data_IF_915150886956
#
_entry.id   IF_915150886956
#
_cell.length_a   1.000
_cell.length_b   1.000
_cell.length_c   1.000
_cell.angle_alpha   90.00
_cell.angle_beta   90.00
_cell.angle_gamma   90.00
#
_symmetry.space_group_name_H-M   'P 1'
#
loop_
_entity.id
_entity.type
_entity.pdbx_description
1 polymer ?
#
# COMPACT_ATOMS: atom_id res chain seq x y z
N UNK A 1 11.24 63.59 -58.80
CA UNK A 1 11.84 63.40 -57.84
C UNK A 1 11.05 63.77 -56.50
N UNK A 2 10.74 63.08 -55.50
CA UNK A 2 10.82 63.22 -54.04
C UNK A 2 10.16 64.12 -53.57
N UNK A 3 9.06 63.77 -52.48
CA UNK A 3 8.97 62.99 -51.81
C UNK A 3 9.21 63.78 -50.35
N UNK A 4 8.33 64.25 -49.57
CA UNK A 4 8.52 64.93 -48.51
C UNK A 4 8.68 64.01 -47.12
N UNK A 5 9.33 63.93 -46.67
CA UNK A 5 8.96 63.72 -45.06
C UNK A 5 9.43 64.35 -43.68
N UNK A 6 8.78 63.60 -42.81
CA UNK A 6 9.49 63.87 -41.24
C UNK A 6 7.72 65.00 -40.82
N UNK A 7 7.27 65.69 -39.59
CA UNK A 7 7.63 64.26 -38.41
C UNK A 7 6.56 65.04 -37.21
N UNK A 8 6.04 64.32 -36.08
CA UNK A 8 5.84 63.22 -35.93
C UNK A 8 4.70 63.46 -34.32
N UNK A 9 3.63 62.62 -34.16
CA UNK A 9 3.08 62.88 -32.95
C UNK A 9 3.48 62.35 -31.87
N UNK A 10 3.59 63.41 -30.74
CA UNK A 10 3.82 62.82 -29.62
C UNK A 10 2.56 61.71 -29.13
N UNK A 11 2.89 60.96 -28.33
CA UNK A 11 2.31 59.75 -27.37
C UNK A 11 3.51 59.10 -26.28
N UNK A 12 2.98 60.23 -24.61
CA UNK A 12 3.69 59.42 -23.60
C UNK A 12 4.05 58.37 -23.32
N UNK A 13 5.33 57.70 -23.17
CA UNK A 13 5.96 56.66 -22.76
C UNK A 13 5.73 56.51 -21.48
N UNK A 14 4.76 55.54 -20.63
CA UNK A 14 4.68 55.12 -19.32
C UNK A 14 5.65 54.44 -18.91
N UNK A 15 6.43 53.85 -17.92
CA UNK A 15 7.81 53.23 -17.97
C UNK A 15 7.41 51.64 -17.67
N UNK A 16 8.23 50.95 -17.91
CA UNK A 16 8.28 49.35 -17.65
C UNK A 16 7.88 49.01 -16.37
N UNK A 17 6.72 48.24 -16.19
CA UNK A 17 6.06 48.20 -14.57
C UNK A 17 7.09 46.57 -14.49
N UNK A 18 7.37 46.74 -13.41
CA UNK A 18 8.39 45.64 -12.95
C UNK A 18 7.34 44.55 -12.41
N UNK A 19 7.58 42.89 -12.62
CA UNK A 19 7.22 41.70 -12.13
C UNK A 19 6.97 41.91 -11.03
N UNK A 20 5.38 42.02 -10.87
CA UNK A 20 5.01 41.70 -9.02
C UNK A 20 5.27 40.15 -8.61
N UNK A 21 5.71 40.41 -8.22
CA UNK A 21 5.84 39.21 -7.01
C UNK A 21 4.65 38.16 -6.35
N UNK A 22 5.07 36.73 -6.86
CA UNK A 22 3.44 35.96 -6.68
C UNK A 22 2.88 36.25 -5.12
N UNK A 23 2.01 36.89 -4.92
CA UNK A 23 0.56 36.82 -3.97
C UNK A 23 0.57 34.93 -3.42
N UNK A 24 1.11 34.86 -2.01
CA UNK A 24 1.04 33.68 -1.34
C UNK A 24 -0.76 33.08 -1.39
N UNK A 25 -0.73 31.76 -1.18
CA UNK A 25 -2.26 30.52 -2.35
C UNK A 25 -3.04 31.33 -1.74
N UNK A 26 -4.37 31.18 -2.81
CA UNK A 26 -5.51 31.80 -2.59
C UNK A 26 -6.52 31.47 -1.84
N UNK A 27 -6.25 31.93 -0.24
CA UNK A 27 -7.12 32.09 0.57
C UNK A 27 -8.71 31.64 0.30
N UNK A 28 -9.32 32.17 -0.69
CA UNK A 28 -11.04 32.43 -1.04
C UNK A 28 -11.23 30.90 -1.77
N UNK A 29 -10.05 29.57 -2.36
CA UNK A 29 -11.06 28.84 -2.65
C UNK A 29 -11.30 27.28 -2.10
N UNK A 30 -10.15 27.45 -0.27
CA UNK A 30 -10.38 26.31 0.99
C UNK A 30 -11.92 26.84 1.63
N UNK A 31 -12.10 28.40 1.31
CA UNK A 31 -13.38 28.62 1.85
C UNK A 31 -14.74 27.86 1.08
N UNK A 32 -14.82 27.83 -0.02
CA UNK A 32 -15.85 26.97 -1.05
C UNK A 32 -15.94 25.92 -0.81
N UNK A 33 -14.95 25.10 -1.11
CA UNK A 33 -15.44 23.67 -0.56
C UNK A 33 -15.66 22.91 0.75
N UNK A 34 -15.27 23.97 1.66
CA UNK A 34 -16.28 23.91 2.79
C UNK A 34 -17.65 24.63 3.08
N UNK A 35 -17.79 24.74 2.58
CA UNK A 35 -19.65 26.31 2.04
C UNK A 35 -20.37 24.93 1.12
N UNK A 36 -19.66 24.13 0.16
CA UNK A 36 -20.90 23.74 -0.58
C UNK A 36 -21.44 22.55 0.79
N UNK A 37 -20.89 21.54 1.12
CA UNK A 37 -21.43 20.73 2.34
C UNK A 37 -21.92 20.90 3.77
N UNK A 38 -22.18 22.17 3.90
CA UNK A 38 -22.72 22.75 5.15
C UNK A 38 -23.95 22.29 5.76
N UNK A 39 -24.64 22.89 4.74
CA UNK A 39 -26.11 22.02 4.55
C UNK A 39 -26.39 20.80 3.74
N UNK A 40 -26.01 19.99 3.62
CA UNK A 40 -26.56 18.49 3.33
C UNK A 40 -26.77 17.79 4.15
N UNK A 41 -27.83 17.19 4.21
CA UNK A 41 -28.27 15.95 5.41
C UNK A 41 -27.44 15.11 5.06
N UNK A 42 -27.20 14.45 6.57
CA UNK A 42 -26.19 13.52 6.82
C UNK A 42 -26.24 11.83 5.92
N UNK A 43 -27.26 11.64 5.55
CA UNK A 43 -27.79 10.47 4.59
C UNK A 43 -27.41 10.86 3.19
N UNK A 44 -27.76 12.54 2.96
CA UNK A 44 -27.33 12.71 1.62
C UNK A 44 -25.51 12.67 1.11
N UNK A 45 -24.90 13.19 2.14
CA UNK A 45 -23.69 13.38 2.55
C UNK A 45 -22.78 11.86 2.43
N UNK A 46 -23.42 11.03 2.99
CA UNK A 46 -23.34 9.61 3.48
C UNK A 46 -22.99 8.99 1.78
N UNK A 47 -24.68 9.01 1.21
CA UNK A 47 -24.41 8.69 -0.19
C UNK A 47 -23.60 9.33 -1.54
N UNK A 48 -23.11 10.52 -1.14
CA UNK A 48 -22.51 11.04 -2.35
C UNK A 48 -20.84 10.60 -1.89
N UNK A 49 -20.22 10.73 -0.71
CA UNK A 49 -19.52 9.35 -0.43
C UNK A 49 -19.07 8.19 -0.76
N UNK A 50 -20.03 7.90 -0.64
CA UNK A 50 -20.16 6.00 -1.23
C UNK A 50 -19.93 6.14 -2.64
N UNK A 51 -20.86 6.87 -3.54
CA UNK A 51 -20.51 7.49 -4.75
C UNK A 51 -19.38 7.97 -5.37
N UNK A 52 -18.72 9.00 -4.79
CA UNK A 52 -17.25 9.05 -5.51
C UNK A 52 -16.22 8.25 -5.03
N UNK A 53 -16.14 7.16 -3.98
CA UNK A 53 -15.65 6.04 -3.74
C UNK A 53 -15.87 5.14 -4.58
N UNK A 54 -17.09 4.63 -5.41
CA UNK A 54 -17.21 3.64 -6.08
C UNK A 54 -16.51 4.32 -7.32
N UNK A 55 -17.39 5.68 -7.94
CA UNK A 55 -17.21 5.62 -8.92
C UNK A 55 -15.43 6.27 -8.73
N UNK A 56 -14.35 6.38 -7.96
CA UNK A 56 -12.87 6.45 -8.11
C UNK A 56 -12.07 5.12 -7.80
N UNK A 57 -12.85 4.00 -7.43
CA UNK A 57 -12.35 2.68 -7.30
C UNK A 57 -12.89 2.20 -9.13
N UNK A 58 -14.01 2.70 -10.04
CA UNK A 58 -14.54 2.02 -11.41
C UNK A 58 -13.14 3.01 -12.57
N UNK A 59 -12.77 4.18 -12.00
CA UNK A 59 -12.01 5.65 -12.68
C UNK A 59 -10.59 4.90 -12.65
N UNK A 60 -9.99 4.49 -11.90
CA UNK A 60 -8.77 4.38 -11.31
C UNK A 60 -8.55 2.63 -11.44
N UNK A 61 -9.47 2.03 -12.25
CA UNK A 61 -9.24 0.36 -12.04
C UNK A 61 -9.06 -0.75 -11.06
N UNK A 62 -9.44 -0.08 -9.54
CA UNK A 62 -8.91 -0.55 -8.71
C UNK A 62 -8.89 -1.80 -8.68
N UNK A 63 -9.59 -2.72 -9.02
CA UNK A 63 -9.53 -4.16 -9.06
C UNK A 63 -8.74 -4.98 -10.13
N UNK A 64 -8.04 -4.39 -10.90
CA UNK A 64 -6.87 -4.10 -11.61
C UNK A 64 -5.71 -4.34 -10.77
N UNK A 65 -5.51 -2.85 -10.33
CA UNK A 65 -3.92 -2.39 -9.73
C UNK A 65 -4.19 -3.81 -8.46
N UNK A 66 -4.83 -4.00 -7.60
CA UNK A 66 -5.40 -4.79 -6.56
C UNK A 66 -4.60 -6.30 -7.54
N UNK A 67 -4.81 -6.58 -8.78
CA UNK A 67 -4.80 -7.78 -9.00
C UNK A 67 -2.93 -8.03 -9.36
N UNK A 68 -2.09 -6.99 -10.28
CA UNK A 68 -1.25 -6.49 -9.89
C UNK A 68 -0.42 -6.59 -8.53
N UNK A 69 -0.51 -5.87 -8.06
CA UNK A 69 0.07 -6.13 -6.32
C UNK A 69 -0.24 -7.30 -5.81
N UNK A 70 -1.30 -8.10 -5.66
CA UNK A 70 -1.50 -9.75 -5.46
C UNK A 70 0.06 -10.28 -6.26
N UNK A 71 -0.30 -9.87 -7.67
CA UNK A 71 0.90 -10.76 -8.50
C UNK A 71 1.79 -10.75 -8.15
N UNK A 72 2.57 -9.22 -8.26
CA UNK A 72 3.94 -9.22 -7.60
C UNK A 72 4.10 -9.77 -6.08
N UNK A 73 2.77 -9.66 -5.05
CA UNK A 73 3.06 -10.18 -4.03
C UNK A 73 3.42 -11.61 -3.94
N UNK A 74 2.80 -12.20 -4.63
CA UNK A 74 2.81 -13.75 -4.92
C UNK A 74 3.80 -13.85 -5.45
N UNK A 75 4.92 -13.26 -6.50
CA UNK A 75 5.88 -13.76 -7.11
C UNK A 75 7.51 -13.74 -5.94
N UNK A 76 6.89 -12.49 -5.08
CA UNK A 76 7.94 -12.25 -4.13
C UNK A 76 7.97 -13.77 -3.24
N UNK A 77 6.82 -14.06 -2.68
CA UNK A 77 6.75 -14.52 -1.41
C UNK A 77 8.12 -15.70 -1.45
N UNK A 78 8.16 -17.03 -2.15
CA UNK A 78 8.67 -18.15 -2.40
C UNK A 78 10.29 -17.51 -2.20
N UNK A 79 10.47 -16.89 -2.90
CA UNK A 79 12.33 -16.46 -3.37
C UNK A 79 12.64 -15.51 -1.69
N UNK A 80 11.73 -14.95 -1.17
CA UNK A 80 11.32 -13.78 0.22
C UNK A 80 11.86 -14.97 1.03
N UNK A 81 11.03 -15.61 1.63
CA UNK A 81 11.03 -16.55 2.47
C UNK A 81 12.32 -17.56 2.58
N UNK A 82 12.84 -17.64 1.65
CA UNK A 82 14.00 -18.78 1.13
C UNK A 82 15.01 -18.02 2.05
N UNK A 83 15.46 -16.17 1.35
CA UNK A 83 16.27 -15.99 1.43
C UNK A 83 16.21 -15.17 3.47
N UNK A 84 15.39 -15.06 3.98
CA UNK A 84 15.04 -14.53 4.98
C UNK A 84 15.43 -15.74 5.60
N UNK A 85 15.36 -16.99 5.76
CA UNK A 85 15.80 -18.63 6.17
C UNK A 85 17.23 -18.95 5.79
N UNK A 86 17.80 -18.13 4.71
CA UNK A 86 19.13 -18.45 4.88
C UNK A 86 19.77 -16.94 6.00
N UNK A 87 19.06 -15.98 5.73
CA UNK A 87 19.83 -14.73 6.81
C UNK A 87 19.88 -15.63 8.05
N UNK A 88 18.69 -16.09 8.68
CA UNK A 88 18.28 -17.12 9.76
C UNK A 88 19.46 -17.96 10.17
N UNK A 89 19.62 -19.16 9.01
CA UNK A 89 20.98 -19.68 9.11
C UNK A 89 21.96 -19.37 9.49
N UNK A 90 22.37 -18.25 8.93
CA UNK A 90 23.73 -18.04 9.59
C UNK A 90 23.56 -17.10 10.77
N UNK A 91 22.11 -17.02 11.44
CA UNK A 91 22.33 -16.75 12.85
C UNK A 91 22.07 -17.67 13.98
N UNK A 92 21.91 -19.04 13.11
CA UNK A 92 21.86 -20.72 14.12
C UNK A 92 22.61 -20.21 15.42
N UNK A 93 24.01 -19.72 15.37
CA UNK A 93 24.67 -19.85 16.52
C UNK A 93 23.95 -19.02 17.78
N UNK A 94 23.59 -17.90 17.51
CA UNK A 94 22.71 -16.86 18.03
C UNK A 94 21.44 -17.44 18.90
N UNK A 95 20.54 -18.01 17.84
CA UNK A 95 19.12 -18.64 18.41
C UNK A 95 18.63 -19.57 18.59
N UNK A 96 20.07 -20.63 18.33
CA UNK A 96 19.81 -21.93 18.83
C UNK A 96 19.32 -22.87 17.64
N UNK A 97 19.60 -24.18 17.28
CA UNK A 97 19.45 -25.14 16.57
C UNK A 97 17.88 -25.39 16.75
N UNK A 98 17.33 -25.70 17.59
CA UNK A 98 15.55 -26.39 18.09
C UNK A 98 15.09 -25.10 17.52
N UNK A 99 15.20 -24.01 17.43
CA UNK A 99 14.35 -23.17 16.79
C UNK A 99 14.42 -23.08 15.42
N UNK A 100 15.50 -23.31 14.77
CA UNK A 100 15.35 -23.09 13.17
C UNK A 100 14.73 -24.45 12.51
N UNK A 101 15.06 -25.74 13.42
CA UNK A 101 14.05 -27.16 12.57
C UNK A 101 12.81 -26.80 12.93
N UNK A 102 12.38 -26.06 13.86
CA UNK A 102 11.00 -25.45 14.52
C UNK A 102 10.49 -24.95 13.37
N UNK A 103 11.11 -23.93 12.67
CA UNK A 103 10.76 -22.77 11.44
C UNK A 103 10.87 -23.81 10.55
N UNK A 104 11.48 -24.23 10.09
CA UNK A 104 11.51 -25.48 8.85
C UNK A 104 10.52 -26.47 9.19
N UNK A 105 10.20 -27.16 10.20
CA UNK A 105 8.94 -27.80 9.87
C UNK A 105 7.72 -27.50 10.08
N UNK A 106 7.69 -26.15 10.49
CA UNK A 106 6.30 -24.91 10.25
C UNK A 106 6.18 -24.61 8.58
N UNK A 107 7.41 -24.15 7.84
CA UNK A 107 7.36 -23.63 6.88
C UNK A 107 7.19 -25.06 5.53
N UNK A 108 8.02 -26.40 5.72
CA UNK A 108 7.32 -27.64 5.31
C UNK A 108 5.68 -27.78 5.48
N UNK A 109 5.41 -27.25 6.59
CA UNK A 109 3.62 -27.93 7.04
C UNK A 109 3.10 -27.16 5.64
N UNK A 110 3.28 -25.56 5.94
CA UNK A 110 2.56 -24.64 5.52
C UNK A 110 2.48 -24.75 3.70
N UNK A 111 3.99 -25.06 3.61
CA UNK A 111 4.22 -25.83 2.06
C UNK A 111 3.42 -26.96 1.57
N UNK A 112 3.13 -27.85 2.40
CA UNK A 112 2.14 -28.86 2.05
C UNK A 112 0.55 -28.80 2.33
N UNK A 113 0.49 -27.23 2.63
CA UNK A 113 -0.95 -26.81 2.59
C UNK A 113 -1.22 -26.36 1.15
N UNK A 114 -0.11 -25.76 0.53
CA UNK A 114 -0.21 -24.96 -0.96
C UNK A 114 0.11 -25.90 -1.78
N UNK A 115 1.15 -26.88 -2.05
CA UNK A 115 1.55 -27.82 -2.97
C UNK A 115 1.31 -29.00 -2.56
N UNK A 116 1.38 -29.91 -3.92
CA UNK A 116 0.77 -31.91 -4.03
C UNK A 116 2.22 -31.84 -3.01
N UNK A 117 2.13 -33.46 -2.10
CA UNK A 117 3.17 -33.74 -1.69
C UNK A 117 4.30 -34.53 -2.92
N UNK A 118 4.48 -34.16 -4.04
CA UNK A 118 5.50 -34.19 -5.06
C UNK A 118 6.09 -32.53 -5.04
N UNK A 119 5.74 -31.59 -4.56
CA UNK A 119 5.55 -30.04 -4.84
C UNK A 119 6.39 -29.51 -3.40
N UNK A 120 6.51 -30.54 -2.55
CA UNK A 120 6.95 -30.53 -0.99
C UNK A 120 8.05 -31.62 -1.46
N UNK A 121 8.43 -32.27 -1.34
CA UNK A 121 9.40 -33.48 -1.55
C UNK A 121 10.08 -33.33 -2.45
N UNK A 122 9.95 -32.84 -4.10
CA UNK A 122 10.53 -33.06 -4.87
C UNK A 122 11.13 -31.10 -4.87
N UNK A 123 10.76 -30.41 -4.40
CA UNK A 123 10.70 -28.84 -4.76
C UNK A 123 10.81 -28.30 -3.31
N UNK A 124 10.21 -28.05 -2.41
CA UNK A 124 10.28 -27.48 -1.18
C UNK A 124 11.36 -27.71 -0.28
N UNK A 125 11.38 -29.46 -0.57
CA UNK A 125 11.92 -29.72 0.92
C UNK A 125 13.89 -29.98 0.48
N UNK A 126 14.26 -30.16 -0.85
CA UNK A 126 15.13 -29.81 -1.56
C UNK A 126 15.62 -28.39 -1.84
N UNK A 127 14.90 -27.67 -1.93
CA UNK A 127 15.45 -26.21 -1.64
C UNK A 127 15.91 -25.94 -0.47
N UNK A 128 14.75 -25.81 0.58
CA UNK A 128 15.45 -25.77 2.16
C UNK A 128 16.70 -26.31 2.32
N UNK A 129 16.72 -27.24 1.69
CA UNK A 129 17.95 -28.30 2.31
C UNK A 129 19.50 -27.47 1.80
N UNK A 130 19.06 -27.21 0.26
CA UNK A 130 19.84 -26.10 -0.06
C UNK A 130 20.60 -24.95 0.22
N UNK A 131 19.38 -24.15 0.69
CA UNK A 131 19.85 -22.89 1.48
C UNK A 131 20.38 -23.42 3.12
N UNK A 132 19.91 -24.30 3.44
CA UNK A 132 20.97 -24.47 4.56
C UNK A 132 22.53 -25.11 4.73
N UNK A 133 22.62 -25.83 3.96
CA UNK A 133 23.73 -26.40 3.40
C UNK A 133 24.48 -25.43 2.20
N UNK A 134 24.10 -24.45 1.90
CA UNK A 134 25.23 -23.18 1.12
C UNK A 134 24.94 -23.84 0.06
N UNK A 135 24.61 -24.56 -0.42
CA UNK A 135 24.90 -25.56 -1.54
C UNK A 135 24.81 -24.54 -2.89
N UNK A 136 24.64 -23.43 -2.92
CA UNK A 136 24.70 -22.12 -4.30
C UNK A 136 23.71 -20.93 -3.96
N UNK A 137 24.67 -20.17 -3.14
CA UNK A 137 24.10 -19.05 -2.44
C UNK A 137 23.58 -17.70 -2.98
N UNK A 138 24.52 -17.97 -4.78
CA UNK A 138 24.63 -17.84 -5.77
C UNK A 138 22.94 -17.44 -6.37
N UNK A 139 22.60 -18.83 -6.27
CA UNK A 139 20.70 -18.93 -6.92
C UNK A 139 20.07 -18.06 -5.54
N UNK A 140 20.42 -18.48 -4.42
CA UNK A 140 19.84 -18.02 -3.69
C UNK A 140 19.53 -16.30 -3.35
N UNK A 141 20.74 -15.62 -3.37
CA UNK A 141 20.92 -14.04 -3.37
C UNK A 141 20.15 -13.53 -4.58
N UNK A 142 20.28 -13.78 -5.73
CA UNK A 142 19.30 -13.64 -6.90
C UNK A 142 18.39 -14.05 -6.81
N UNK A 143 17.48 -14.90 -6.25
CA UNK A 143 16.24 -14.60 -6.08
C UNK A 143 15.78 -14.45 -4.78
N UNK A 144 16.18 -13.90 -3.91
CA UNK A 144 16.48 -13.04 -3.07
C UNK A 144 16.17 -11.40 -3.10
N UNK A 145 17.27 -11.07 -4.37
CA UNK A 145 16.91 -9.80 -4.56
C UNK A 145 15.49 -9.31 -5.72
N UNK A 146 15.35 -10.72 -6.43
CA UNK A 146 14.11 -10.38 -7.32
C UNK A 146 12.86 -10.39 -6.26
N UNK A 147 13.14 -11.08 -5.29
CA UNK A 147 12.08 -11.52 -4.46
C UNK A 147 11.58 -9.70 -4.08
N UNK A 148 12.97 -9.00 -3.01
CA UNK A 148 12.83 -7.46 -2.75
C UNK A 148 12.39 -6.70 -3.92
N UNK A 149 12.79 -6.76 -5.34
CA UNK A 149 12.12 -5.90 -6.49
C UNK A 149 11.14 -6.02 -6.65
N UNK A 150 10.46 -7.34 -6.44
CA UNK A 150 8.85 -7.93 -6.89
C UNK A 150 8.20 -7.19 -5.38
N UNK A 151 8.34 -7.80 -4.52
CA UNK A 151 7.60 -7.35 -3.53
C UNK A 151 7.78 -5.15 -3.23
N UNK A 152 8.69 -4.78 -3.76
CA UNK A 152 8.79 -3.64 -3.97
C UNK A 152 7.84 -2.61 -5.01
N UNK A 153 7.73 -3.12 -5.68
CA UNK A 153 6.93 -3.21 -6.74
C UNK A 153 5.22 -3.36 -6.71
N UNK A 154 5.06 -4.62 -5.26
CA UNK A 154 3.36 -4.22 -5.01
C UNK A 154 3.22 -3.40 -3.80
N UNK A 155 4.29 -2.84 -3.60
CA UNK A 155 4.24 -1.50 -2.52
C UNK A 155 4.17 -0.70 -3.73
N UNK A 156 4.95 -0.11 -4.58
CA UNK A 156 4.83 0.87 -5.61
C UNK A 156 3.30 0.72 -6.36
N UNK A 157 3.12 -0.21 -6.38
CA UNK A 157 1.35 -0.26 -6.72
C UNK A 157 0.55 0.70 -5.53
N UNK A 158 0.55 0.48 -4.13
CA UNK A 158 -0.05 1.41 -3.33
C UNK A 158 0.05 2.98 -3.21
N UNK A 159 1.81 2.94 -3.35
CA UNK A 159 2.26 4.40 -2.87
C UNK A 159 1.95 5.07 -4.15
N UNK A 160 1.86 4.26 -5.43
CA UNK A 160 1.23 5.56 -6.22
C UNK A 160 -0.53 5.85 -6.76
N UNK A 161 -0.97 4.64 -6.21
CA UNK A 161 -2.33 4.67 -6.47
C UNK A 161 -3.17 5.44 -5.54
N UNK A 162 -2.44 5.24 -4.41
CA UNK A 162 -2.94 6.37 -3.28
C UNK A 162 -2.56 7.88 -3.46
N UNK A 163 -0.94 8.06 -4.01
CA UNK A 163 -1.09 9.51 -4.49
C UNK A 163 -1.87 9.88 -5.75
N UNK A 164 -1.89 8.80 -6.69
CA UNK A 164 -3.24 9.37 -8.09
C UNK A 164 -4.35 9.88 -7.31
N UNK A 165 -5.36 9.00 -6.94
CA UNK A 165 -6.15 8.94 -6.07
C UNK A 165 -6.79 10.63 -5.50
N UNK A 166 -5.51 11.31 -4.56
CA UNK A 166 -5.34 12.21 -3.96
C UNK A 166 -4.87 13.51 -5.09
N UNK A 167 -4.73 13.10 -6.10
CA UNK A 167 -4.38 14.00 -7.12
C UNK A 167 -3.26 15.18 -6.80
N UNK A 168 -2.38 14.44 -6.74
CA UNK A 168 -1.06 15.03 -6.56
C UNK A 168 -0.25 13.96 -7.47
N UNK A 169 -0.12 13.25 -8.98
CA UNK A 169 0.65 12.23 -9.04
C UNK A 169 1.74 13.24 -9.93
N UNK A 170 2.69 12.90 -10.00
CA UNK A 170 3.90 13.57 -10.62
C UNK A 170 4.56 13.76 -9.62
N UNK A 171 4.07 14.50 -8.46
CA UNK A 171 4.76 15.63 -7.23
C UNK A 171 6.34 15.01 -6.97
N UNK A 172 6.30 13.69 -6.71
CA UNK A 172 7.28 13.18 -5.77
C UNK A 172 8.31 12.62 -6.77
N UNK A 173 8.10 12.66 -8.49
CA UNK A 173 8.91 12.00 -9.07
C UNK A 173 8.86 10.54 -9.42
N UNK A 174 9.36 9.53 -10.26
CA UNK A 174 9.07 8.50 -10.30
C UNK A 174 10.62 7.64 -9.30
N UNK A 175 11.69 8.15 -9.32
CA UNK A 175 12.56 7.76 -8.79
C UNK A 175 12.27 7.59 -6.88
N UNK A 176 12.14 9.32 -6.79
CA UNK A 176 11.69 8.95 -5.06
C UNK A 176 10.38 7.92 -4.88
N UNK A 177 9.42 8.03 -5.54
CA UNK A 177 8.28 7.03 -5.16
C UNK A 177 8.96 5.59 -5.43
N UNK A 178 9.61 5.59 -6.20
CA UNK A 178 9.99 3.91 -6.21
C UNK A 178 11.16 3.80 -4.48
N UNK A 179 11.71 4.78 -4.54
CA UNK A 179 12.61 4.41 -3.51
C UNK A 179 12.15 4.37 -1.93
N UNK A 180 10.71 5.09 -1.96
CA UNK A 180 10.17 5.26 -1.13
C UNK A 180 9.41 4.01 -0.76
N UNK A 181 8.49 3.47 -1.82
CA UNK A 181 8.47 2.07 -2.22
C UNK A 181 9.27 0.99 -1.25
N UNK A 182 10.24 1.11 -1.88
CA UNK A 182 11.45 -0.04 -1.72
C UNK A 182 11.46 -0.25 -0.09
N UNK A 183 11.77 1.57 0.65
CA UNK A 183 12.07 1.64 2.12
C UNK A 183 10.58 1.19 2.73
N UNK A 184 9.34 1.40 2.23
CA UNK A 184 8.45 1.19 2.84
C UNK A 184 8.08 -0.61 3.27
N UNK A 185 8.23 -1.06 1.59
CA UNK A 185 8.86 -2.68 1.68
C UNK A 185 9.33 -3.17 3.02
N UNK A 186 10.54 -3.09 2.96
CA UNK A 186 11.24 -3.15 4.12
C UNK A 186 11.16 -3.35 5.08
N UNK A 187 10.28 -1.70 5.49
CA UNK A 187 10.17 -1.37 7.01
C UNK A 187 8.81 -2.23 7.17
N UNK A 188 8.21 -3.03 6.30
CA UNK A 188 6.85 -3.70 6.39
C UNK A 188 7.17 -5.36 6.44
N UNK A 189 8.56 -5.65 5.95
CA UNK A 189 9.19 -6.91 6.20
C UNK A 189 9.20 -7.04 7.48
N UNK A 190 9.94 -5.95 7.90
CA UNK A 190 10.82 -5.96 9.51
C UNK A 190 9.50 -6.07 10.61
N UNK A 191 8.38 -5.72 10.25
CA UNK A 191 7.08 -5.18 11.15
C UNK A 191 6.33 -6.47 10.75
N UNK A 192 6.43 -7.39 10.00
CA UNK A 192 6.10 -8.39 9.68
C UNK A 192 6.43 -9.76 10.18
N UNK A 193 7.99 -9.62 9.87
CA UNK A 193 8.82 -10.47 10.77
C UNK A 193 8.48 -10.52 12.05
N UNK A 194 7.78 -9.06 12.67
CA UNK A 194 7.68 -9.65 14.36
C UNK A 194 6.19 -9.89 14.44
N UNK A 195 5.63 -9.12 13.91
CA UNK A 195 4.20 -9.02 13.96
C UNK A 195 3.21 -10.94 13.61
N UNK A 196 3.70 -11.37 12.40
CA UNK A 196 3.19 -12.39 12.07
C UNK A 196 3.46 -13.54 12.99
N UNK A 197 4.37 -13.83 13.31
CA UNK A 197 4.81 -14.77 14.32
C UNK A 197 3.83 -14.83 15.60
N UNK A 198 3.65 -13.67 16.23
CA UNK A 198 3.10 -12.82 17.11
C UNK A 198 1.68 -13.50 17.19
N UNK A 199 1.26 -13.02 15.54
CA UNK A 199 -0.19 -13.61 15.41
C UNK A 199 -0.30 -14.63 15.48
N UNK A 200 0.19 -15.78 14.84
CA UNK A 200 0.29 -16.98 14.41
C UNK A 200 0.49 -18.10 15.75
N UNK A 201 1.11 -17.61 17.09
CA UNK A 201 1.32 -18.30 18.25
C UNK A 201 0.08 -18.11 19.30
N UNK A 202 -0.79 -17.08 18.39
CA UNK A 202 -1.76 -16.48 19.53
C UNK A 202 -1.38 -15.83 21.08
N UNK A 203 -2.41 -15.41 21.60
CA UNK A 203 -2.25 -15.39 23.29
C UNK A 203 -1.55 -15.99 24.19
N UNK A 204 -1.87 -17.27 24.13
CA UNK A 204 -1.07 -18.33 24.90
C UNK A 204 0.30 -18.51 24.64
N UNK A 205 0.95 -18.05 23.65
CA UNK A 205 2.66 -18.08 23.46
C UNK A 205 2.99 -16.77 24.74
N UNK A 206 2.26 -15.25 24.58
CA UNK A 206 2.62 -14.27 25.23
C UNK A 206 2.45 -14.49 26.67
N UNK A 207 1.46 -15.30 26.84
CA UNK A 207 1.10 -15.50 28.37
C UNK A 207 1.75 -16.62 28.94
N UNK A 208 2.53 -17.40 28.12
CA UNK A 208 3.79 -17.66 28.62
C UNK A 208 5.03 -17.05 28.91
N UNK A 209 5.40 -15.65 28.30
CA UNK A 209 6.51 -14.69 28.46
C UNK A 209 5.60 -14.02 30.05
N UNK A 210 4.68 -13.95 30.64
CA UNK A 210 4.23 -13.15 31.14
C UNK A 210 2.74 -13.77 32.04
N UNK A 211 3.26 -15.07 32.80
CA UNK A 211 2.41 -16.11 33.58
C UNK A 211 1.04 -15.10 34.44
N UNK A 212 1.54 -13.95 35.18
CA UNK A 212 1.42 -13.33 36.22
C UNK A 212 -0.29 -11.98 35.11
N UNK A 213 -0.26 -12.06 34.25
CA UNK A 213 -0.99 -11.28 32.99
C UNK A 213 -2.14 -11.56 32.59
N UNK A 214 -2.41 -13.11 32.40
CA UNK A 214 -3.03 -14.13 31.26
C UNK A 214 -3.93 -13.76 31.29
N UNK A 215 -5.19 -13.22 31.87
CA UNK A 215 -6.30 -12.20 31.67
C UNK A 215 -6.11 -11.41 31.00
N UNK A 216 -5.33 -10.36 31.10
CA UNK A 216 -4.91 -9.08 30.75
C UNK A 216 -4.75 -9.35 29.39
N UNK A 217 -3.58 -10.45 29.08
CA UNK A 217 -2.71 -10.52 27.48
C UNK A 217 -4.01 -11.22 26.83
N UNK A 218 -4.89 -11.94 27.58
CA UNK A 218 -6.11 -12.52 26.69
C UNK A 218 -6.99 -11.64 25.79
N UNK A 219 -7.39 -10.32 26.65
CA UNK A 219 -8.20 -9.48 26.31
C UNK A 219 -7.87 -8.58 25.64
N UNK A 220 -6.85 -8.12 25.84
CA UNK A 220 -5.79 -7.14 24.91
C UNK A 220 -5.42 -7.05 23.72
N UNK A 221 -4.59 -8.83 23.78
CA UNK A 221 -4.73 -8.84 22.32
C UNK A 221 -5.11 -8.93 21.17
N UNK A 222 -6.34 -8.90 21.21
CA UNK A 222 -7.04 -8.63 19.70
C UNK A 222 -7.74 -7.12 19.31
N UNK A 223 -7.57 -6.44 20.75
CA UNK A 223 -7.97 -4.64 20.81
C UNK A 223 -6.14 -4.32 20.11
N UNK A 224 -4.68 -5.05 20.30
CA UNK A 224 -3.55 -4.45 20.23
C UNK A 224 -3.07 -4.97 18.30
N UNK A 225 -4.06 -5.82 18.62
CA UNK A 225 -3.75 -6.34 16.61
C UNK A 225 -4.27 -5.26 15.65
N UNK A 226 -5.67 -5.20 16.65
CA UNK A 226 -6.41 -4.00 15.62
C UNK A 226 -5.67 -2.68 15.94
N UNK A 227 -5.66 -2.21 16.43
CA UNK A 227 -4.75 -1.01 16.72
C UNK A 227 -3.26 -0.72 15.75
N UNK A 228 -2.34 -1.85 15.91
CA UNK A 228 -1.50 -1.82 15.16
C UNK A 228 -2.03 -2.19 13.67
N UNK A 229 -2.97 -2.70 13.37
CA UNK A 229 -3.40 -2.97 11.90
C UNK A 229 -3.66 -1.43 11.39
N UNK A 230 -4.41 -0.65 11.91
CA UNK A 230 -4.90 0.43 11.93
C UNK A 230 -3.65 1.31 11.87
N UNK A 231 -3.05 1.40 12.98
CA UNK A 231 -1.77 2.25 12.55
C UNK A 231 -0.71 2.42 11.49
N UNK A 232 -0.48 0.81 11.03
CA UNK A 232 -0.17 -0.13 10.11
C UNK A 232 -0.48 0.64 8.35
N UNK A 233 -2.07 0.79 8.73
CA UNK A 233 -2.41 0.88 7.55
C UNK A 233 -2.54 2.46 7.24
N UNK A 234 -2.87 3.33 8.67
CA UNK A 234 -3.15 4.54 8.45
C UNK A 234 -1.25 5.12 8.02
N UNK A 235 -0.02 4.41 8.51
CA UNK A 235 1.03 5.43 8.25
C UNK A 235 1.48 4.76 6.90
N UNK A 236 0.77 3.74 6.24
CA UNK A 236 0.85 3.50 4.79
C UNK A 236 0.68 4.70 3.79
N UNK A 237 -1.01 4.48 4.39
CA UNK A 237 -1.93 6.12 3.30
C UNK A 237 -0.81 7.19 3.54
N UNK A 238 -0.76 7.79 5.12
CA UNK A 238 0.10 8.92 4.99
C UNK A 238 1.45 9.45 4.92
N UNK A 239 2.15 8.06 4.71
CA UNK A 239 3.61 8.10 3.88
C UNK A 239 3.50 8.13 2.44
N UNK A 240 2.22 7.60 1.64
CA UNK A 240 2.14 7.50 0.55
C UNK A 240 1.76 9.40 -0.36
N UNK A 241 1.04 10.25 0.70
CA UNK A 241 1.21 11.06 -0.22
C UNK A 241 2.04 12.16 0.41
N UNK A 242 2.31 12.85 -0.87
CA UNK A 242 3.53 13.51 -0.81
C UNK A 242 3.05 15.26 -0.37
N UNK A 243 2.88 15.34 0.55
CA UNK A 243 2.69 16.14 1.56
C UNK A 243 2.03 16.11 2.84
N UNK A 244 2.42 16.95 3.66
CA UNK A 244 2.45 16.26 5.03
C UNK A 244 0.86 16.90 5.54
N UNK A 245 -0.08 16.16 5.63
CA UNK A 245 -1.47 16.35 6.28
C UNK A 245 -1.15 16.05 8.32
N UNK A 246 -2.58 16.08 8.60
CA UNK A 246 -2.50 15.26 10.12
C UNK A 246 -2.83 13.94 9.58
N UNK A 247 -1.69 12.73 10.48
CA UNK A 247 -1.95 11.94 10.22
C UNK A 247 -3.14 11.12 11.01
N UNK A 248 -4.20 11.60 11.29
CA UNK A 248 -5.08 11.25 12.16
C UNK A 248 -6.63 11.29 11.00
N UNK A 249 -5.73 11.94 9.73
CA UNK A 249 -6.87 11.98 8.44
C UNK A 249 -6.94 11.23 7.53
N UNK A 250 -6.00 9.88 8.06
CA UNK A 250 -5.57 8.73 7.34
C UNK A 250 -6.61 7.82 8.10
N UNK A 251 -7.19 7.91 9.20
CA UNK A 251 -7.36 6.61 10.16
C UNK A 251 -8.77 6.55 9.63
N UNK A 252 -10.05 6.61 9.12
CA UNK A 252 -11.60 6.28 8.79
C UNK A 252 -10.88 5.29 7.43
N UNK A 253 -10.12 5.54 6.36
CA UNK A 253 -9.72 5.01 5.41
C UNK A 253 -8.88 3.49 6.13
N UNK A 254 -7.96 3.49 7.17
CA UNK A 254 -7.85 2.46 7.45
C UNK A 254 -8.84 1.65 8.65
N UNK A 255 -9.88 2.13 8.99
CA UNK A 255 -10.97 1.54 9.40
C UNK A 255 -11.86 0.54 8.36
N UNK A 256 -11.85 1.60 7.18
CA UNK A 256 -12.72 0.74 5.59
C UNK A 256 -12.20 -0.41 5.49
N UNK A 257 -10.96 -0.19 5.06
CA UNK A 257 -9.93 -1.04 4.60
C UNK A 257 -10.13 -2.14 5.51
N UNK A 258 -10.03 -2.50 6.86
CA UNK A 258 -9.89 -3.40 8.04
C UNK A 258 -11.04 -3.96 7.80
N UNK A 259 -12.64 -3.12 7.57
CA UNK A 259 -14.02 -3.75 7.50
C UNK A 259 -13.84 -4.74 6.19
N UNK A 260 -13.37 -4.02 5.09
CA UNK A 260 -13.44 -4.76 3.87
C UNK A 260 -12.43 -5.99 4.02
N UNK A 261 -11.04 -6.04 4.20
CA UNK A 261 -10.54 -6.45 4.43
C UNK A 261 -11.15 -8.27 5.33
N UNK A 262 -11.95 -7.92 6.39
CA UNK A 262 -12.79 -9.13 7.19
C UNK A 262 -13.98 -9.38 6.48
N UNK A 263 -14.25 -8.52 6.02
CA UNK A 263 -15.82 -9.04 5.19
C UNK A 263 -15.35 -9.86 3.87
N UNK A 264 -14.17 -9.47 3.18
CA UNK A 264 -13.35 -10.00 2.06
C UNK A 264 -13.18 -11.50 2.16
N UNK A 265 -12.16 -11.27 3.27
CA UNK A 265 -11.76 -13.01 4.05
C UNK A 265 -12.87 -13.83 4.29
N UNK A 266 -14.12 -13.32 4.73
CA UNK A 266 -14.92 -14.02 4.96
C UNK A 266 -15.49 -14.83 4.13
N UNK A 267 -15.96 -13.82 3.16
CA UNK A 267 -16.59 -13.91 1.68
C UNK A 267 -15.82 -14.89 0.91
N UNK A 268 -14.56 -14.95 1.12
CA UNK A 268 -13.52 -15.62 -0.01
C UNK A 268 -13.21 -16.83 1.05
N UNK A 269 -13.94 -16.99 2.30
CA UNK A 269 -14.01 -18.46 3.00
C UNK A 269 -15.08 -18.79 2.13
N UNK A 270 -16.26 -18.57 2.52
CA UNK A 270 -17.22 -19.00 1.81
C UNK A 270 -17.19 -19.40 0.18
N UNK A 271 -16.43 -18.91 -0.34
CA UNK A 271 -16.06 -19.05 -1.92
C UNK A 271 -15.56 -20.40 -1.88
N UNK A 272 -14.28 -20.00 -1.44
CA UNK A 272 -13.17 -21.25 -1.23
C UNK A 272 -13.60 -22.40 -1.01
N UNK A 273 -14.95 -22.93 0.09
CA UNK A 273 -15.00 -23.68 1.13
C UNK A 273 -16.47 -24.29 0.16
N UNK A 274 -17.04 -23.39 -0.49
CA UNK A 274 -18.42 -24.00 -1.65
C UNK A 274 -17.43 -24.82 -3.28
N UNK A 275 -16.48 -23.89 -3.53
CA UNK A 275 -15.97 -24.10 -4.84
C UNK A 275 -14.70 -24.94 -4.79
N UNK A 276 -13.77 -25.14 -3.92
CA UNK A 276 -12.21 -25.36 -3.94
C UNK A 276 -12.27 -26.48 -2.85
N UNK A 277 -13.23 -26.63 -2.08
CA UNK A 277 -12.49 -27.90 -0.83
C UNK A 277 -13.48 -29.21 -1.64
N UNK A 278 -14.25 -29.04 -2.17
CA UNK A 278 -15.07 -30.56 -3.08
C UNK A 278 -13.90 -31.26 -4.03
N UNK A 279 -14.53 -32.49 -4.65
CA UNK A 279 -13.42 -33.00 -5.58
C UNK A 279 -13.08 -32.31 -6.56
N UNK A 280 -12.54 -31.40 -6.21
CA UNK A 280 -11.97 -30.40 -7.67
C UNK A 280 -11.34 -30.73 -8.65
N UNK A 281 -11.60 -30.84 -9.77
CA UNK A 281 -10.56 -30.68 -10.99
C UNK A 281 -9.97 -29.81 -10.72
N UNK A 282 -9.44 -28.56 -10.19
CA UNK A 282 -8.60 -28.20 -9.52
C UNK A 282 -7.06 -28.28 -8.48
N UNK A 283 -7.01 -29.65 -7.95
CA UNK A 283 -6.49 -30.37 -7.59
C UNK A 283 -5.20 -29.28 -6.40
N UNK A 284 -4.27 -29.72 -6.92
CA UNK A 284 -2.71 -29.06 -6.21
C UNK A 284 -3.21 -27.17 -6.88
N UNK A 285 -3.58 -27.03 -7.80
CA UNK A 285 -3.54 -25.63 -8.10
C UNK A 285 -4.53 -25.09 -6.92
N UNK A 286 -5.69 -25.15 -6.28
CA UNK A 286 -6.85 -25.03 -5.16
C UNK A 286 -5.64 -23.89 -4.57
N UNK A 287 -4.64 -24.51 -3.53
CA UNK A 287 -4.14 -23.62 -2.44
C UNK A 287 -3.64 -21.96 -2.80
N UNK A 288 -2.79 -22.69 -4.13
CA UNK A 288 -2.25 -21.38 -4.93
C UNK A 288 -3.36 -20.01 -5.06
N UNK A 289 -4.29 -20.68 -6.05
CA UNK A 289 -5.64 -20.05 -6.09
C UNK A 289 -5.57 -19.70 -5.24
N UNK A 290 -6.45 -19.91 -4.11
CA UNK A 290 -6.75 -18.98 -2.62
C UNK A 290 -6.03 -18.42 -2.42
N UNK A 291 -4.60 -18.65 -1.84
CA UNK A 291 -3.34 -17.51 -1.59
C UNK A 291 -3.62 -16.29 -2.62
N UNK A 292 -3.57 -16.21 -3.86
CA UNK A 292 -3.73 -14.78 -4.79
C UNK A 292 -5.17 -14.25 -4.58
N UNK A 293 -5.90 -14.83 -4.30
CA UNK A 293 -7.43 -14.01 -4.25
C UNK A 293 -7.58 -13.55 -3.11
N UNK A 294 -6.73 -14.42 -1.90
CA UNK A 294 -7.03 -13.50 -0.34
C UNK A 294 -6.01 -12.49 -0.55
N UNK A 295 -4.78 -12.54 -0.96
CA UNK A 295 -3.73 -11.44 -1.39
C UNK A 295 -4.33 -10.41 -2.31
N UNK A 296 -4.89 -10.64 -3.24
CA UNK A 296 -5.86 -9.60 -3.77
C UNK A 296 -7.14 -9.04 -3.32
N UNK A 297 -7.90 -9.90 -2.69
CA UNK A 297 -9.06 -8.91 -1.83
C UNK A 297 -8.27 -8.48 -0.73
N UNK A 298 -7.36 -8.36 -0.33
CA UNK A 298 -6.02 -7.53 0.70
C UNK A 298 -5.90 -6.09 -0.02
N UNK A 299 -5.38 -6.35 -1.18
CA UNK A 299 -4.97 -5.17 -2.26
C UNK A 299 -6.63 -4.12 -2.29
N UNK A 300 -7.31 -5.02 -2.38
CA UNK A 300 -8.49 -4.35 -3.22
C UNK A 300 -9.08 -3.74 -1.40
N UNK A 301 -8.93 -4.51 -0.49
CA UNK A 301 -9.59 -3.49 0.80
C UNK A 301 -8.67 -2.09 0.56
N UNK A 302 -7.23 -2.24 1.15
CA UNK A 302 -6.46 -1.47 1.13
C UNK A 302 -6.21 -0.21 0.06
N UNK A 303 -6.99 -0.08 -1.31
CA UNK A 303 -7.08 0.33 -2.17
C UNK A 303 -8.67 1.35 -2.01
N UNK A 304 -9.93 0.64 -1.70
CA UNK A 304 -11.04 0.73 -1.23
C UNK A 304 -10.55 2.29 0.00
N UNK A 305 -9.96 1.61 1.13
CA UNK A 305 -9.32 2.55 2.06
C UNK A 305 -8.56 4.00 1.84
N UNK A 306 -7.90 3.74 0.69
CA UNK A 306 -7.02 4.86 0.08
C UNK A 306 -8.23 5.71 -0.84
N UNK A 307 -9.24 5.18 -1.42
CA UNK A 307 -10.19 6.26 -2.07
C UNK A 307 -11.34 6.40 -1.45
N UNK A 308 -11.77 6.29 0.27
CA UNK A 308 -12.11 6.61 1.24
C UNK A 308 -11.38 7.99 1.39
N UNK A 309 -10.49 7.70 2.60
CA UNK A 309 -9.28 8.97 2.72
C UNK A 309 -9.37 10.39 1.24
N UNK A 310 -8.95 9.47 0.13
CA UNK A 310 -9.32 10.80 -1.08
C UNK A 310 -10.62 11.40 -1.36
N UNK A 311 -11.16 10.73 -1.10
CA UNK A 311 -12.72 11.51 -1.11
C UNK A 311 -12.92 12.49 0.31
N UNK A 312 -12.61 11.80 1.36
CA UNK A 312 -12.63 12.91 2.36
C UNK A 312 -11.62 14.13 2.36
N UNK A 313 -10.72 13.72 1.63
CA UNK A 313 -9.90 15.35 1.56
C UNK A 313 -10.57 15.90 0.18
N UNK A 314 -11.76 15.21 -0.80
CA UNK A 314 -12.05 16.25 -1.87
C UNK A 314 -12.96 17.05 -0.84
N UNK A 315 -13.45 16.26 0.34
CA UNK A 315 -14.80 17.32 0.94
C UNK A 315 -14.71 18.31 1.62
N UNK A 316 -13.25 17.76 2.23
CA UNK A 316 -12.56 18.81 3.73
C UNK A 316 -11.10 18.39 3.23
N UNK A 317 -10.52 19.33 2.41
CA UNK A 317 -9.14 19.24 1.80
C UNK A 317 -7.98 19.86 3.05
N UNK A 318 -6.96 19.12 3.16
CA UNK A 318 -6.36 19.85 3.95
C UNK A 318 -6.18 20.93 3.90
N UNK A 319 -4.98 21.84 4.55
CA UNK A 319 -4.12 23.02 3.88
C UNK A 319 -3.40 22.42 3.06
N UNK A 320 -2.72 21.52 3.65
CA UNK A 320 -1.29 21.35 2.23
C UNK A 320 -1.65 20.17 1.23
N UNK A 321 -3.00 19.39 1.18
CA UNK A 321 -3.53 19.06 -0.07
C UNK A 321 -4.26 19.98 -0.86
N UNK A 322 -4.87 21.23 -0.31
CA UNK A 322 -5.16 21.80 -1.03
C UNK A 322 -4.60 22.45 -2.19
N UNK A 323 -3.37 23.31 -1.45
CA UNK A 323 -2.30 23.90 -1.65
C UNK A 323 -1.18 23.41 -2.25
N UNK A 324 -1.27 21.86 -2.61
CA UNK A 324 -0.28 21.53 -3.40
C UNK A 324 -1.09 20.90 -4.61
N UNK A 325 -2.43 21.08 -4.82
CA UNK A 325 -3.14 20.68 -5.83
C UNK A 325 -3.12 22.06 -6.90
N UNK A 326 -3.82 22.79 -6.26
CA UNK A 326 -3.55 24.24 -7.02
C UNK A 326 -2.22 24.33 -7.24
N UNK A 327 -1.23 24.24 -6.60
CA UNK A 327 0.02 24.58 -7.41
C UNK A 327 0.52 23.41 -8.56
N UNK A 328 0.29 22.11 -8.62
CA UNK A 328 0.12 20.99 -9.71
C UNK A 328 -1.00 21.85 -10.64
N UNK A 329 -1.53 22.11 -10.79
CA UNK A 329 -2.53 22.48 -11.64
C UNK A 329 -1.99 23.88 -12.49
N UNK A 330 -1.46 24.26 -11.55
CA UNK A 330 -0.94 26.09 -12.12
C UNK A 330 0.46 25.28 -13.03
N UNK A 331 0.74 24.03 -13.19
CA UNK A 331 2.23 24.13 -13.44
C UNK A 331 1.95 23.34 -14.73
N UNK A 332 0.69 22.08 -14.71
CA UNK A 332 0.42 21.91 -15.80
C UNK A 332 -0.17 22.62 -17.18
N UNK A 333 -0.83 23.73 -16.10
CA UNK A 333 -1.29 24.82 -17.30
C UNK A 333 -0.45 25.72 -17.73
N UNK A 334 0.89 26.40 -17.45
CA UNK A 334 2.01 26.53 -17.78
C UNK A 334 2.56 25.63 -19.08
N UNK A 335 2.68 24.34 -18.47
CA UNK A 335 3.71 23.38 -19.75
C UNK A 335 2.20 23.35 -20.57
N UNK A 336 1.14 23.73 -20.54
CA UNK A 336 0.22 23.48 -21.76
C UNK A 336 0.35 24.56 -22.44
N UNK A 337 0.67 25.72 -22.20
CA UNK A 337 0.87 26.98 -22.84
C UNK A 337 1.96 27.07 -23.75
N UNK A 338 2.72 26.78 -22.61
CA UNK A 338 5.03 26.41 -23.59
C UNK A 338 4.47 25.07 -24.81
N UNK A 339 3.59 24.55 -24.54
CA UNK A 339 3.40 23.34 -25.83
C UNK A 339 2.93 23.77 -27.00
N UNK A 340 2.04 24.58 -26.97
CA UNK A 340 0.89 25.23 -28.25
C UNK A 340 1.85 26.55 -28.63
#
# INVERSE_FOLDING_TARGET
MSGSCHARYGKEVQPPNEPTEPHGPPRGRLTRARVLYRNVSKRRLAWLLVKDIVGSCMRYRVTGLAAEAAFWCLLSLPPLILGLLGVLGYTEPWIGHTTLENFRGHLLRAAGTVLSHRGVDEVARPLLQDVFTGRRPDVISLGFALALWSGSRALNVFVDTITIMYGLDGRRGIVRTRLLSFVLYLAALAAGAIALPLMVAGPDVVVGWLPASENVIRVLYWPVVLILSIAFLTTLYHLSVPVRSPWREDIPGAVVALAMWILGSFLLRLYLTAAVEGPTIYGSLAAPIAVLLWIGVSAFAVLVGAAMNAALDRVWPSVATAAARAELARRRAAEDLDAG
#
